data_IF_321738927303
#
_entry.id   IF_321738927303
#
_cell.length_a   1.000
_cell.length_b   1.000
_cell.length_c   1.000
_cell.angle_alpha   90.00
_cell.angle_beta   90.00
_cell.angle_gamma   90.00
#
_symmetry.space_group_name_H-M   'P 1'
#
loop_
_entity.id
_entity.type
_entity.pdbx_description
1 polymer ?
#
# COMPACT_ATOMS: atom_id res chain seq x y z
N UNK A 1 7.51 -18.45 -1.80
CA UNK A 1 6.55 -17.15 -2.23
C UNK A 1 5.86 -18.78 -2.10
N UNK A 2 3.93 -18.38 -1.70
CA UNK A 2 3.18 -19.34 -1.43
C UNK A 2 2.39 -19.33 -3.22
N UNK A 3 2.33 -20.60 -3.17
CA UNK A 3 0.95 -20.92 -4.22
C UNK A 3 0.05 -20.37 -4.45
N UNK A 4 -0.36 -19.56 -3.20
CA UNK A 4 -1.95 -18.86 -3.21
C UNK A 4 -1.41 -17.94 -2.75
N UNK A 5 -0.92 -16.70 -3.37
CA UNK A 5 -0.87 -15.13 -2.40
C UNK A 5 -2.13 -14.66 -2.01
N UNK A 6 -1.65 -14.43 -0.70
CA UNK A 6 -2.85 -13.78 -0.06
C UNK A 6 -2.33 -12.30 0.45
N UNK A 7 -3.48 -11.49 0.05
CA UNK A 7 -3.50 -10.01 0.26
C UNK A 7 -4.30 -9.55 1.58
N UNK A 8 -4.46 -8.31 1.41
CA UNK A 8 -4.72 -7.53 2.64
C UNK A 8 -5.19 -6.02 1.93
N UNK A 9 -7.11 -6.21 2.38
CA UNK A 9 -6.89 -4.67 1.40
C UNK A 9 -6.83 -3.31 2.19
N UNK A 10 -6.14 -2.24 2.27
CA UNK A 10 -5.76 -0.99 2.33
C UNK A 10 -6.55 -0.40 3.71
N UNK A 11 -7.89 -0.97 3.68
CA UNK A 11 -8.69 -0.19 4.83
C UNK A 11 -8.96 -1.14 5.36
N UNK A 12 -8.45 -2.80 5.71
CA UNK A 12 -7.80 -3.03 6.99
C UNK A 12 -6.88 -3.00 7.82
N UNK A 13 -5.96 -1.87 7.70
CA UNK A 13 -4.85 -1.00 7.95
C UNK A 13 -5.52 0.39 8.50
N UNK A 14 -4.45 0.69 9.42
CA UNK A 14 -4.96 1.48 10.24
C UNK A 14 -4.81 3.05 8.68
N UNK A 15 -5.47 4.19 9.18
CA UNK A 15 -5.27 4.98 8.30
C UNK A 15 -4.24 5.92 7.99
N UNK A 16 -3.84 6.23 9.03
CA UNK A 16 -2.57 7.02 9.51
C UNK A 16 -1.22 6.72 9.04
N UNK A 17 -1.24 5.60 8.41
CA UNK A 17 -0.04 4.55 8.20
C UNK A 17 0.59 5.57 6.58
N UNK A 18 1.75 5.89 7.05
CA UNK A 18 2.56 5.97 5.84
C UNK A 18 2.23 4.43 4.82
N UNK A 19 3.26 4.92 3.54
CA UNK A 19 3.34 3.59 2.57
C UNK A 19 4.28 2.52 3.00
N UNK A 20 5.23 2.69 3.41
CA UNK A 20 6.37 2.19 4.25
C UNK A 20 6.00 1.16 5.55
N UNK A 21 5.13 2.10 6.21
CA UNK A 21 4.85 1.33 7.33
C UNK A 21 3.63 0.39 7.20
N UNK A 22 2.78 0.97 6.66
CA UNK A 22 1.80 -0.26 5.98
C UNK A 22 2.10 -1.31 5.60
N UNK A 23 3.23 -1.51 4.30
CA UNK A 23 3.60 -1.91 3.76
C UNK A 23 4.52 -3.43 5.08
N UNK A 24 5.43 -2.82 5.66
CA UNK A 24 5.82 -3.46 6.95
C UNK A 24 4.85 -4.22 8.00
N UNK A 25 3.52 -3.42 7.83
CA UNK A 25 2.99 -4.11 8.55
C UNK A 25 1.95 -4.81 7.96
N UNK A 26 1.56 -4.79 6.64
CA UNK A 26 1.24 -6.17 6.00
C UNK A 26 1.68 -7.39 6.18
N UNK A 27 3.08 -7.16 6.04
CA UNK A 27 4.35 -8.24 5.53
C UNK A 27 4.43 -8.88 7.07
N UNK A 28 4.32 -7.93 8.50
CA UNK A 28 4.80 -8.82 9.78
C UNK A 28 3.19 -9.54 10.02
N UNK A 29 2.14 -9.02 9.18
CA UNK A 29 0.84 -9.69 9.64
C UNK A 29 1.09 -11.45 8.63
N UNK A 30 1.76 -11.43 7.91
CA UNK A 30 2.49 -12.36 7.11
C UNK A 30 1.16 -12.27 5.60
N UNK A 31 0.96 -11.19 5.38
CA UNK A 31 0.52 -11.18 3.78
C UNK A 31 1.03 -10.66 3.06
N UNK A 32 0.96 -11.56 1.39
CA UNK A 32 1.79 -10.97 0.29
C UNK A 32 1.96 -9.69 -0.30
N UNK A 33 0.73 -9.11 -0.37
CA UNK A 33 0.37 -7.83 -0.66
C UNK A 33 -0.63 -7.27 -0.40
N UNK A 34 -0.79 -5.32 -0.43
CA UNK A 34 -1.83 -4.66 -0.59
C UNK A 34 -2.58 -5.08 -1.54
N UNK A 35 -3.43 -4.55 -1.37
CA UNK A 35 -4.69 -3.82 -2.32
C UNK A 35 -4.93 -2.54 -1.96
N UNK A 36 -4.29 -1.49 -2.82
CA UNK A 36 -4.85 -0.42 -2.47
C UNK A 36 -6.10 0.53 -3.15
N UNK A 37 -6.38 1.21 -2.39
CA UNK A 37 -8.28 1.86 -2.66
C UNK A 37 -7.61 3.34 -3.23
N UNK A 38 -8.33 2.84 -4.15
CA UNK A 38 -8.80 4.95 -5.36
C UNK A 38 -10.10 4.90 -4.75
N UNK A 39 -10.42 5.26 -3.86
CA UNK A 39 -12.09 5.55 -3.37
C UNK A 39 -12.71 6.66 -4.05
N UNK A 40 -14.38 7.30 -3.76
CA UNK A 40 -14.53 8.25 -4.16
C UNK A 40 -14.06 9.56 -3.24
N UNK A 41 -13.69 9.01 -1.98
CA UNK A 41 -12.70 10.17 -1.32
C UNK A 41 -11.91 11.05 -2.23
N UNK A 42 -11.98 12.65 -1.68
CA UNK A 42 -10.91 12.86 -1.99
C UNK A 42 -9.51 13.20 -2.00
N UNK A 43 -9.25 12.41 -0.42
CA UNK A 43 -7.74 11.99 0.28
C UNK A 43 -7.29 11.13 -1.03
N UNK A 44 -8.37 9.80 -1.59
CA UNK A 44 -7.79 8.77 -2.13
C UNK A 44 -7.88 9.22 -3.71
N UNK A 45 -8.94 9.96 -4.31
CA UNK A 45 -8.96 10.21 -5.30
C UNK A 45 -7.17 11.09 -6.18
N UNK A 46 -6.92 11.71 -4.70
CA UNK A 46 -5.49 12.75 -5.33
C UNK A 46 -4.47 11.65 -5.22
N UNK A 47 -4.19 10.49 -5.12
CA UNK A 47 -3.37 9.69 -5.17
C UNK A 47 -3.34 9.29 -7.29
N UNK A 48 -4.47 9.92 -7.88
CA UNK A 48 -4.25 9.57 -9.39
C UNK A 48 -3.43 11.06 -10.19
N UNK A 49 -3.56 12.38 -9.37
CA UNK A 49 -2.49 13.30 -9.23
C UNK A 49 -0.98 13.17 -8.94
N UNK A 50 -0.65 12.10 -8.11
CA UNK A 50 0.59 11.99 -7.58
C UNK A 50 1.82 12.25 -8.83
N UNK A 51 2.93 13.18 -8.57
CA UNK A 51 4.08 13.80 -9.01
C UNK A 51 4.80 12.08 -9.58
N UNK A 52 5.60 11.81 -9.91
CA UNK A 52 6.70 11.07 -10.71
C UNK A 52 7.20 11.16 -9.40
N UNK A 53 7.64 11.61 -8.18
CA UNK A 53 8.40 11.38 -7.18
C UNK A 53 7.89 10.64 -5.81
N UNK A 54 6.52 11.29 -6.01
CA UNK A 54 5.63 10.46 -5.06
C UNK A 54 5.38 8.50 -5.49
N UNK A 55 4.91 8.38 -6.79
CA UNK A 55 5.38 6.90 -7.53
C UNK A 55 6.25 6.19 -7.17
N UNK A 56 7.55 7.04 -7.54
CA UNK A 56 8.69 6.67 -7.28
C UNK A 56 8.97 5.88 -5.99
N UNK A 57 8.51 6.82 -5.43
CA UNK A 57 8.81 6.54 -3.72
C UNK A 57 7.59 5.76 -3.19
N UNK A 58 6.78 5.37 -3.43
CA UNK A 58 5.78 4.20 -3.52
C UNK A 58 6.77 2.76 -4.16
N UNK A 59 7.13 3.12 -5.50
CA UNK A 59 8.00 1.97 -5.95
C UNK A 59 8.96 1.28 -5.17
N UNK A 60 9.73 1.96 -4.95
CA UNK A 60 10.78 1.92 -4.05
C UNK A 60 10.52 1.68 -2.34
N UNK A 61 9.74 1.83 -2.06
CA UNK A 61 9.03 1.17 -0.93
C UNK A 61 8.75 -0.34 -0.85
N UNK A 62 7.93 -0.41 -1.73
CA UNK A 62 7.49 -2.13 -2.30
C UNK A 62 8.64 -3.16 -2.48
N UNK A 63 10.38 -2.35 -2.76
CA UNK A 63 11.49 -3.06 -2.75
C UNK A 63 12.14 -3.37 -1.38
N UNK A 64 12.14 -2.27 -0.50
CA UNK A 64 12.71 -1.86 0.84
C UNK A 64 12.00 -2.86 1.98
N UNK A 65 10.75 -2.97 1.53
CA UNK A 65 9.73 -3.75 2.47
C UNK A 65 9.52 -5.43 2.02
#
# INVERSE_FOLDING_TARGET
MRNHPLGIYEKALAKDLSWPERLVLAKSCGFDFVEMSVDETDERLSRLDWSTAQRTSLVSSTIET
#
